data_IF_978308956190
#
_entry.id   IF_978308956190
#
_cell.length_a   1.000
_cell.length_b   1.000
_cell.length_c   1.000
_cell.angle_alpha   90.00
_cell.angle_beta   90.00
_cell.angle_gamma   90.00
#
_symmetry.space_group_name_H-M   'P 1'
#
loop_
_entity.id
_entity.type
_entity.pdbx_description
1 polymer ?
#
# COMPACT_ATOMS: atom_id res chain seq x y z
N UNK A 1 14.57 -22.07 6.51
CA UNK A 1 14.35 -20.49 5.35
C UNK A 1 14.83 -21.08 4.31
N UNK A 2 13.54 -20.37 3.53
CA UNK A 2 13.85 -20.36 1.89
C UNK A 2 14.00 -19.14 1.52
N UNK A 3 14.77 -18.97 0.85
CA UNK A 3 15.74 -17.52 0.16
C UNK A 3 15.30 -17.19 -1.49
N UNK A 4 14.25 -16.38 -0.87
CA UNK A 4 13.64 -16.18 -2.21
C UNK A 4 14.90 -14.73 -2.83
N UNK A 5 15.14 -15.37 -3.99
CA UNK A 5 15.85 -14.81 -5.00
C UNK A 5 15.12 -14.03 -6.45
N UNK A 6 15.02 -12.97 -5.68
CA UNK A 6 14.54 -12.11 -6.85
C UNK A 6 15.22 -11.63 -7.91
N UNK A 7 15.65 -11.99 -8.81
CA UNK A 7 16.08 -11.59 -10.45
C UNK A 7 15.46 -10.74 -10.71
N UNK A 8 15.60 -9.53 -11.24
CA UNK A 8 15.00 -8.48 -12.37
C UNK A 8 14.37 -9.18 -13.49
N UNK A 9 13.27 -8.70 -14.08
CA UNK A 9 12.93 -8.84 -14.88
C UNK A 9 11.46 -9.07 -14.95
N UNK A 10 10.41 -8.28 -15.42
CA UNK A 10 8.92 -7.99 -15.37
C UNK A 10 8.58 -7.83 -13.77
N UNK A 11 8.38 -6.34 -13.59
CA UNK A 11 7.31 -6.54 -12.54
C UNK A 11 6.37 -6.90 -13.36
N UNK A 12 5.76 -7.89 -12.35
CA UNK A 12 4.37 -8.20 -12.09
C UNK A 12 3.50 -7.10 -12.15
N UNK A 13 2.87 -6.75 -12.93
CA UNK A 13 2.24 -5.76 -12.59
C UNK A 13 1.39 -5.93 -11.48
N UNK A 14 1.85 -4.98 -10.19
CA UNK A 14 1.67 -5.11 -9.22
C UNK A 14 0.12 -4.76 -9.16
N UNK A 15 -0.45 -5.61 -8.83
CA UNK A 15 -2.25 -5.69 -8.87
C UNK A 15 -2.30 -5.25 -7.38
N UNK A 16 -2.62 -4.25 -6.89
CA UNK A 16 -3.09 -3.41 -5.56
C UNK A 16 -4.11 -4.40 -5.42
N UNK A 17 -3.91 -4.56 -4.10
CA UNK A 17 -5.59 -4.98 -3.35
C UNK A 17 -5.91 -3.91 -2.41
N UNK A 18 -5.60 -2.78 -2.75
CA UNK A 18 -6.21 -1.49 -2.67
C UNK A 18 -6.72 -0.55 -3.32
N UNK A 19 -7.49 0.39 -3.09
CA UNK A 19 -7.69 1.61 -3.64
C UNK A 19 -7.23 2.91 -3.07
N UNK A 20 -6.45 3.85 -3.56
CA UNK A 20 -6.19 4.58 -2.87
C UNK A 20 -6.53 6.06 -3.91
N UNK A 21 -7.37 6.72 -3.28
CA UNK A 21 -7.77 8.38 -3.48
C UNK A 21 -7.54 9.21 -3.35
N UNK A 22 -6.74 10.79 -3.37
CA UNK A 22 -5.90 11.28 -2.96
C UNK A 22 -6.08 13.06 -3.89
N UNK A 23 -6.99 14.08 -3.21
CA UNK A 23 -7.23 15.16 -3.87
C UNK A 23 -8.40 14.82 -4.98
N UNK A 24 -9.08 14.08 -4.86
CA UNK A 24 -9.52 13.38 -6.19
C UNK A 24 -8.86 12.72 -7.44
N UNK A 25 -8.09 12.26 -6.95
CA UNK A 25 -7.05 11.57 -7.87
C UNK A 25 -7.13 10.25 -7.57
N UNK A 26 -7.46 9.02 -8.11
CA UNK A 26 -6.67 7.85 -8.29
C UNK A 26 -5.30 7.91 -8.46
N UNK A 27 -4.72 7.82 -7.51
CA UNK A 27 -3.23 7.56 -7.42
C UNK A 27 -2.97 6.11 -6.70
N UNK A 28 -3.75 4.82 -7.12
CA UNK A 28 -3.61 3.93 -6.28
C UNK A 28 -2.11 3.46 -7.18
N UNK A 29 -2.17 3.45 -8.65
CA UNK A 29 -0.72 2.90 -9.25
C UNK A 29 0.29 3.47 -9.35
N UNK A 30 0.42 4.48 -8.99
CA UNK A 30 1.03 5.37 -9.10
C UNK A 30 2.17 5.62 -7.65
N UNK A 31 1.41 4.99 -6.67
CA UNK A 31 2.09 4.88 -5.20
C UNK A 31 2.76 2.43 -5.13
N UNK A 32 1.56 2.30 -5.51
CA UNK A 32 1.68 0.70 -5.46
C UNK A 32 3.05 0.18 -5.72
N UNK A 33 3.92 0.29 -6.13
CA UNK A 33 5.30 0.37 -5.97
C UNK A 33 6.22 0.41 -5.48
N UNK A 34 5.92 1.22 -4.44
CA UNK A 34 6.87 1.61 -2.97
C UNK A 34 5.42 1.22 -1.82
N UNK A 35 4.71 1.20 -1.71
CA UNK A 35 3.99 0.99 -0.77
C UNK A 35 4.61 -0.63 0.34
N UNK A 36 5.18 -0.48 1.16
CA UNK A 36 5.53 -1.66 2.09
C UNK A 36 4.40 -1.98 3.00
N UNK A 37 3.58 -1.48 4.00
CA UNK A 37 2.39 -1.49 4.28
C UNK A 37 1.15 -0.25 4.71
N UNK A 38 0.01 -1.04 4.86
CA UNK A 38 -1.01 -0.54 4.80
C UNK A 38 -1.32 -0.79 6.25
N UNK A 39 -1.86 0.11 7.39
CA UNK A 39 -2.47 -0.07 8.10
C UNK A 39 -3.73 0.89 8.54
N UNK A 40 -4.90 -0.06 9.27
CA UNK A 40 -5.80 0.81 9.51
C UNK A 40 -5.64 0.56 11.09
N UNK A 41 -6.63 1.50 11.97
CA UNK A 41 -6.89 2.07 13.31
C UNK A 41 -7.79 2.39 13.88
N UNK A 42 -9.01 1.67 13.95
CA UNK A 42 -10.92 2.13 14.10
C UNK A 42 -10.39 2.16 15.20
N UNK A 43 -10.82 3.47 15.78
CA UNK A 43 -10.75 3.57 17.04
C UNK A 43 -12.75 3.88 17.99
N UNK A 44 -12.16 2.92 18.69
CA UNK A 44 -13.53 2.25 19.42
C UNK A 44 -14.33 3.43 20.21
N UNK A 45 -13.47 4.67 20.76
CA UNK A 45 -13.11 5.55 21.46
C UNK A 45 -13.68 6.89 20.86
N UNK A 46 -14.90 7.10 20.38
CA UNK A 46 -14.92 8.50 19.61
C UNK A 46 -13.66 9.43 18.88
N UNK A 47 -12.49 9.02 19.04
CA UNK A 47 -11.87 9.22 18.11
C UNK A 47 -11.47 9.11 16.78
N UNK A 48 -10.80 9.89 16.12
CA UNK A 48 -11.00 9.67 14.39
C UNK A 48 -10.19 8.10 14.05
N UNK A 49 -10.82 7.91 13.02
CA UNK A 49 -9.88 6.47 12.48
C UNK A 49 -8.49 6.80 12.38
N UNK A 50 -7.83 6.14 11.85
CA UNK A 50 -6.40 6.71 11.25
C UNK A 50 -6.09 5.40 10.80
N UNK A 51 -5.37 5.64 9.05
CA UNK A 51 -4.97 5.19 7.86
C UNK A 51 -3.26 5.84 7.86
N UNK A 52 -2.32 4.63 7.82
CA UNK A 52 -1.32 4.68 7.64
C UNK A 52 -0.30 3.98 6.73
N UNK A 53 0.09 4.81 5.31
CA UNK A 53 0.60 4.14 4.20
C UNK A 53 2.35 4.37 4.51
N UNK A 54 2.88 3.36 4.12
CA UNK A 54 4.26 3.11 4.50
C UNK A 54 5.13 2.84 3.42
N UNK A 55 6.13 3.79 2.84
CA UNK A 55 6.62 3.86 1.67
C UNK A 55 8.40 3.76 1.45
N UNK A 56 8.51 2.74 0.71
CA UNK A 56 9.65 1.79 0.92
C UNK A 56 10.84 2.54 0.04
#
# INVERSE_FOLDING_TARGET
>A
MAEISVTGGVFATLTPIFTLWYGHKDITYDITPYVTSISYHDSIKNESDTIAITLG
#
